data_IF_550901604202
#
_entry.id   IF_550901604202
#
_cell.length_a   1.000
_cell.length_b   1.000
_cell.length_c   1.000
_cell.angle_alpha   90.00
_cell.angle_beta   90.00
_cell.angle_gamma   90.00
#
_symmetry.space_group_name_H-M   'P 1'
#
loop_
_entity.id
_entity.type
_entity.pdbx_description
1 polymer ?
#
# COMPACT_ATOMS: atom_id res chain seq x y z
N UNK A 1 -9.06 -11.70 -15.73
CA UNK A 1 -10.03 -12.44 -14.78
C UNK A 1 -9.85 -11.42 -13.66
N UNK A 2 -11.01 -11.82 -12.91
CA UNK A 2 -11.12 -10.85 -11.20
C UNK A 2 -10.40 -11.23 -10.38
N UNK A 3 -8.65 -11.79 -10.52
CA UNK A 3 -7.80 -12.63 -9.95
C UNK A 3 -6.48 -11.78 -9.18
N UNK A 4 -6.64 -10.55 -9.94
CA UNK A 4 -5.52 -9.45 -9.51
C UNK A 4 -5.68 -8.24 -9.40
N UNK A 5 -6.97 -8.12 -8.54
CA UNK A 5 -7.23 -7.18 -7.54
C UNK A 5 -6.21 -6.43 -7.09
N UNK A 6 -5.51 -7.38 -5.95
CA UNK A 6 -4.51 -7.03 -4.99
C UNK A 6 -3.34 -7.72 -5.36
N UNK A 7 -2.42 -7.04 -5.69
CA UNK A 7 -0.56 -7.81 -5.47
C UNK A 7 0.17 -7.47 -4.48
N UNK A 8 0.07 -8.23 -3.45
CA UNK A 8 1.16 -8.33 -2.81
C UNK A 8 2.44 -8.61 -3.26
N UNK A 9 3.78 -7.91 -3.03
CA UNK A 9 5.08 -7.72 -3.55
C UNK A 9 5.90 -9.09 -2.57
N UNK A 10 6.87 -9.65 -3.62
CA UNK A 10 8.17 -10.44 -2.48
C UNK A 10 8.76 -9.62 -2.21
N UNK A 11 9.54 -9.64 -1.18
CA UNK A 11 10.21 -9.00 -0.31
C UNK A 11 11.59 -8.05 -1.58
N UNK A 12 12.10 -8.98 -2.33
CA UNK A 12 12.70 -8.40 -3.66
C UNK A 12 12.23 -7.24 -4.33
N UNK A 13 10.90 -7.60 -4.80
CA UNK A 13 9.98 -6.46 -5.65
C UNK A 13 9.33 -5.30 -4.26
N UNK A 14 9.42 -5.55 -3.24
CA UNK A 14 9.11 -4.56 -1.81
C UNK A 14 10.08 -3.39 -2.20
N UNK A 15 11.75 -3.87 -1.76
CA UNK A 15 13.44 -3.41 -2.11
C UNK A 15 12.95 -2.49 -3.05
N UNK A 16 12.72 -3.03 -4.54
CA UNK A 16 12.57 -2.29 -5.60
C UNK A 16 11.73 -1.45 -5.45
N UNK A 17 10.72 -1.49 -5.11
CA UNK A 17 9.28 -0.47 -5.40
C UNK A 17 9.47 0.27 -4.93
N UNK A 18 9.86 0.25 -3.48
CA UNK A 18 9.74 1.43 -2.30
C UNK A 18 10.92 2.17 -3.09
N UNK A 19 11.87 2.33 -3.29
CA UNK A 19 12.83 3.08 -4.06
C UNK A 19 12.40 3.79 -5.45
N UNK A 20 11.47 3.17 -6.68
CA UNK A 20 10.84 3.60 -7.67
C UNK A 20 9.62 4.80 -7.44
N UNK A 21 8.94 3.90 -6.04
CA UNK A 21 7.85 5.90 -5.57
C UNK A 21 8.68 6.04 -4.86
N UNK A 22 9.83 6.34 -4.59
CA UNK A 22 10.35 7.11 -3.56
C UNK A 22 9.99 7.43 -2.26
N UNK A 23 9.14 6.42 -1.87
CA UNK A 23 8.30 6.15 -0.68
C UNK A 23 8.84 6.82 0.34
N UNK A 24 10.41 6.58 0.69
CA UNK A 24 10.97 6.86 2.00
C UNK A 24 11.09 9.23 1.89
N UNK A 25 10.26 9.07 0.44
CA UNK A 25 10.66 10.85 0.38
C UNK A 25 9.14 11.14 1.04
N UNK A 26 8.36 10.68 0.12
CA UNK A 26 7.36 10.98 0.02
C UNK A 26 6.46 10.88 1.44
N UNK A 27 6.82 9.05 1.86
CA UNK A 27 5.74 8.99 3.09
C UNK A 27 6.69 8.64 3.95
N UNK A 28 7.56 9.34 4.72
CA UNK A 28 8.12 8.97 5.71
C UNK A 28 7.76 7.68 6.54
N UNK A 29 8.68 6.44 7.24
CA UNK A 29 8.01 5.64 8.06
C UNK A 29 6.91 4.74 7.88
N UNK A 30 6.92 4.53 6.57
CA UNK A 30 6.02 3.55 5.74
C UNK A 30 6.55 2.72 4.70
N UNK A 31 5.88 1.33 4.44
CA UNK A 31 6.83 0.64 3.69
C UNK A 31 6.19 0.06 2.40
N UNK A 32 6.10 -0.10 1.52
CA UNK A 32 4.73 -0.18 0.29
C UNK A 32 5.32 -1.75 -0.29
N UNK A 33 3.64 -2.87 0.78
CA UNK A 33 3.89 -4.19 0.42
C UNK A 33 3.15 -4.39 -1.16
N UNK A 34 2.47 -3.83 -1.97
CA UNK A 34 1.45 -4.01 -2.63
C UNK A 34 0.95 -2.77 -3.17
N UNK A 35 -0.44 -3.09 -4.58
CA UNK A 35 -1.23 -2.63 -5.37
C UNK A 35 -2.32 -3.31 -5.70
N UNK A 36 -2.99 -2.61 -6.03
CA UNK A 36 -4.08 -2.80 -6.79
C UNK A 36 -4.50 -3.14 -7.93
N UNK A 37 -3.50 -3.04 -9.14
CA UNK A 37 -3.33 -3.18 -10.41
C UNK A 37 -3.85 -1.84 -11.04
N UNK A 38 -4.63 -0.89 -10.43
CA UNK A 38 -5.50 0.24 -10.50
C UNK A 38 -4.98 1.35 -10.50
N UNK A 39 -3.52 1.41 -9.52
CA UNK A 39 -2.97 2.60 -9.49
C UNK A 39 -2.70 3.39 -8.41
N UNK A 40 -3.86 2.22 -7.32
CA UNK A 40 -3.52 2.81 -5.52
C UNK A 40 -2.54 1.80 -4.97
N UNK A 41 -1.96 2.38 -3.91
CA UNK A 41 -0.87 1.77 -3.48
C UNK A 41 -0.76 1.02 -1.79
N UNK A 42 -0.51 0.22 -1.86
CA UNK A 42 -1.22 -0.46 -0.23
C UNK A 42 0.69 -0.43 0.85
N UNK A 43 0.41 0.37 1.71
CA UNK A 43 1.36 0.92 2.32
C UNK A 43 0.97 -0.11 3.84
N UNK A 44 2.09 -0.27 4.83
CA UNK A 44 1.89 -0.57 6.04
C UNK A 44 2.89 0.66 6.94
N UNK A 45 2.57 0.98 7.81
CA UNK A 45 3.08 2.10 9.14
C UNK A 45 4.49 1.16 9.58
N UNK A 46 5.22 1.59 9.70
CA UNK A 46 6.58 1.08 10.53
C UNK A 46 6.31 1.00 12.03
N UNK A 47 5.09 1.11 12.41
CA UNK A 47 4.77 1.62 14.19
C UNK A 47 5.06 0.29 14.50
N UNK A 48 4.57 0.16 15.97
CA UNK A 48 4.14 -0.55 16.78
C UNK A 48 2.72 -1.01 16.83
N UNK A 49 1.72 -0.28 16.26
CA UNK A 49 0.18 -0.11 15.54
C UNK A 49 0.49 -0.88 14.30
N UNK A 50 0.17 -1.79 14.35
CA UNK A 50 -0.09 -2.60 12.22
C UNK A 50 -1.01 -1.76 11.83
N UNK A 51 -0.64 -0.94 11.02
CA UNK A 51 -2.07 -0.43 10.08
C UNK A 51 -1.80 -0.08 8.80
N UNK A 52 -2.51 -0.19 8.11
CA UNK A 52 -2.40 -0.59 6.47
C UNK A 52 -3.75 0.74 5.95
N UNK A 53 -2.78 1.15 4.40
CA UNK A 53 -3.21 2.40 4.01
C UNK A 53 -3.20 1.66 2.51
N UNK A 54 -4.28 2.33 1.97
CA UNK A 54 -4.84 2.15 0.74
C UNK A 54 -4.84 3.84 0.10
N UNK A 55 -4.05 3.93 -0.86
CA UNK A 55 -3.97 5.18 -1.51
C UNK A 55 -3.12 5.66 -2.81
N UNK A 56 -4.07 6.56 -3.91
CA UNK A 56 -3.82 6.54 -5.20
C UNK A 56 -2.39 6.78 -5.25
N UNK A 57 -1.50 6.55 -6.35
CA UNK A 57 0.09 6.91 -6.55
C UNK A 57 -0.01 7.99 -6.79
N UNK A 58 -0.40 9.25 -7.31
CA UNK A 58 -0.46 11.06 -6.74
C UNK A 58 -1.06 11.36 -5.43
N UNK A 59 -1.37 10.67 -4.78
CA UNK A 59 -1.66 11.35 -3.28
C UNK A 59 -0.43 11.83 -2.76
N UNK A 60 -1.01 13.09 -2.22
CA UNK A 60 0.62 13.96 -1.47
C UNK A 60 0.21 13.55 -0.07
N UNK A 61 -0.59 12.91 0.51
CA UNK A 61 -0.33 12.49 2.14
C UNK A 61 -0.91 11.43 2.58
N UNK A 62 -0.24 10.81 3.15
CA UNK A 62 -1.20 9.61 3.94
C UNK A 62 -2.29 9.25 4.57
N UNK A 63 -2.70 10.64 4.93
CA UNK A 63 -3.76 11.50 5.54
C UNK A 63 -5.47 11.27 4.89
N UNK A 64 -4.69 12.03 3.70
CA UNK A 64 -5.81 11.58 2.41
C UNK A 64 -6.20 9.96 1.91
N UNK A 65 -5.11 8.82 2.19
CA UNK A 65 -5.91 7.87 2.17
C UNK A 65 -6.26 6.70 2.97
N UNK A 66 -7.35 5.61 2.57
CA UNK A 66 -8.10 4.81 3.49
C UNK A 66 -7.33 4.05 4.42
N UNK A 67 -7.51 4.07 5.59
CA UNK A 67 -6.79 3.45 6.35
C UNK A 67 -7.37 2.25 7.42
N UNK A 68 -7.07 1.31 7.37
CA UNK A 68 -7.55 -0.31 7.71
C UNK A 68 -6.48 -0.78 9.09
N UNK A 69 -7.48 -1.70 9.73
CA UNK A 69 -6.63 -2.53 10.86
C UNK A 69 -6.34 -3.46 11.00
N UNK A 70 -6.52 -4.29 9.03
CA UNK A 70 -6.15 -5.14 9.31
C UNK A 70 -6.09 -5.72 7.53
N UNK A 71 -5.09 -6.65 6.58
CA UNK A 71 -4.84 -6.81 5.70
C UNK A 71 -6.61 -7.09 5.06
N UNK A 72 -7.15 -8.15 5.57
CA UNK A 72 -8.41 -8.63 4.91
C UNK A 72 -9.28 -7.40 5.12
N UNK A 73 -9.46 -6.62 5.86
CA UNK A 73 -10.63 -5.51 5.85
C UNK A 73 -10.32 -4.57 4.57
N UNK A 74 -9.06 -4.61 4.33
CA UNK A 74 -8.34 -3.97 3.20
C UNK A 74 -8.88 -4.37 1.81
N UNK A 75 -8.32 -5.64 1.80
CA UNK A 75 -8.65 -6.80 0.52
C UNK A 75 -10.45 -6.54 0.67
N UNK A 76 -10.90 -7.06 1.25
CA UNK A 76 -12.43 -6.92 1.60
C UNK A 76 -12.70 -5.32 0.57
N UNK A 77 -12.32 -4.13 1.07
CA UNK A 77 -12.68 -3.19 0.20
C UNK A 77 -12.39 -2.99 -1.34
N UNK A 78 -11.28 -3.35 -1.57
CA UNK A 78 -10.69 -3.81 -3.30
C UNK A 78 -11.68 -4.55 -3.68
N UNK A 79 -12.17 -5.64 -3.21
CA UNK A 79 -12.64 -6.82 -4.14
C UNK A 79 -13.86 -6.84 -4.19
N UNK A 80 -14.44 -5.76 -3.09
CA UNK A 80 -16.37 -5.89 -2.73
C UNK A 80 -16.74 -7.10 -2.26
#
# INVERSE_FOLDING_TARGET
MIEDLVKIYSTDEIAERQQTYEIAEYFPGYLMIGDDSGGRLILVGRSAIERFYLLGSGCPSITDGLAFSSMDALIKDVVG
#
